data_IF_572135171534
#
_entry.id   IF_572135171534
#
_cell.length_a   1.000
_cell.length_b   1.000
_cell.length_c   1.000
_cell.angle_alpha   90.00
_cell.angle_beta   90.00
_cell.angle_gamma   90.00
#
_symmetry.space_group_name_H-M   'P 1'
#
loop_
_entity.id
_entity.type
_entity.pdbx_description
1 polymer ?
#
# COMPACT_ATOMS: atom_id res chain seq x y z
N UNK A 1 29.69 30.09 26.48
CA UNK A 1 28.20 30.37 25.77
C UNK A 1 28.29 29.55 24.30
N UNK A 2 27.38 28.55 24.66
CA UNK A 2 27.06 27.46 23.56
C UNK A 2 26.15 28.67 22.42
N UNK A 3 26.67 28.24 21.56
CA UNK A 3 26.33 28.86 19.98
C UNK A 3 25.24 27.71 19.77
N UNK A 4 24.10 27.80 19.81
CA UNK A 4 23.20 27.22 19.35
C UNK A 4 23.13 26.95 17.71
N UNK A 5 24.14 26.19 17.18
CA UNK A 5 23.61 25.72 15.74
C UNK A 5 21.92 26.00 15.37
N UNK A 6 22.05 27.27 14.37
CA UNK A 6 20.39 26.92 14.13
C UNK A 6 20.31 26.01 12.63
N UNK A 7 19.56 24.62 13.02
CA UNK A 7 18.95 23.86 12.41
C UNK A 7 19.01 24.60 11.15
N UNK A 8 19.48 23.60 9.70
CA UNK A 8 19.03 24.32 8.31
C UNK A 8 17.04 23.88 8.14
N UNK A 9 16.47 24.50 8.38
CA UNK A 9 15.15 24.59 8.36
C UNK A 9 14.99 24.58 6.39
N UNK A 10 14.53 23.83 5.84
CA UNK A 10 14.41 23.52 4.75
C UNK A 10 12.77 23.90 4.23
N UNK A 11 12.83 25.07 3.61
CA UNK A 11 11.07 25.64 3.84
C UNK A 11 10.90 26.44 2.40
N UNK A 12 9.91 26.05 1.78
CA UNK A 12 9.27 26.72 0.25
C UNK A 12 7.69 26.97 0.24
N UNK A 13 7.14 27.34 -0.14
CA UNK A 13 6.32 27.79 -0.56
C UNK A 13 5.56 28.11 -2.05
N UNK A 14 4.30 27.61 -2.37
CA UNK A 14 3.70 27.02 -3.92
C UNK A 14 1.99 28.12 -3.74
N UNK A 15 2.25 28.64 -4.04
CA UNK A 15 1.22 29.35 -4.81
C UNK A 15 0.53 29.30 -5.99
N UNK A 16 -1.07 28.88 -6.18
CA UNK A 16 -1.27 28.78 -7.76
C UNK A 16 -3.24 29.32 -7.44
N UNK A 17 -3.74 29.60 -7.85
CA UNK A 17 -5.44 29.82 -8.85
C UNK A 17 -5.91 28.45 -9.02
N UNK A 18 -6.73 27.95 -7.99
CA UNK A 18 -7.69 27.01 -8.28
C UNK A 18 -8.53 26.14 -9.11
N UNK A 19 -8.22 27.95 -10.13
CA UNK A 19 -9.02 28.13 -11.79
C UNK A 19 -8.27 28.14 -12.96
N UNK A 20 -7.07 27.58 -12.52
CA UNK A 20 -6.03 27.91 -13.54
C UNK A 20 -6.40 27.38 -15.10
N UNK A 21 -5.59 27.76 -16.05
CA UNK A 21 -6.10 27.88 -17.46
C UNK A 21 -5.66 26.30 -17.72
N UNK A 22 -6.69 25.65 -18.24
CA UNK A 22 -6.06 24.05 -18.15
C UNK A 22 -6.45 22.91 -17.67
N UNK A 23 -7.19 23.33 -16.20
CA UNK A 23 -8.11 22.87 -15.43
C UNK A 23 -8.62 21.44 -15.54
N UNK A 24 -9.72 21.67 -16.96
CA UNK A 24 -10.72 20.78 -16.93
C UNK A 24 -9.82 19.81 -18.23
N UNK A 25 -8.84 19.98 -18.59
CA UNK A 25 -8.36 18.93 -19.72
C UNK A 25 -7.30 18.13 -18.91
N UNK A 26 -6.93 18.75 -17.82
CA UNK A 26 -5.90 18.42 -16.80
C UNK A 26 -6.92 17.01 -15.86
N UNK A 27 -7.87 17.50 -15.42
CA UNK A 27 -8.88 16.89 -15.13
C UNK A 27 -9.69 15.46 -15.79
N UNK A 28 -9.74 16.14 -17.24
CA UNK A 28 -9.99 15.03 -17.57
C UNK A 28 -9.26 13.84 -18.30
N UNK A 29 -7.93 14.32 -18.18
CA UNK A 29 -6.44 13.46 -18.93
C UNK A 29 -6.86 12.74 -17.50
N UNK A 30 -6.79 12.92 -16.11
CA UNK A 30 -6.66 12.40 -15.07
C UNK A 30 -7.95 11.01 -15.07
N UNK A 31 -9.13 11.60 -15.62
CA UNK A 31 -9.95 10.64 -15.11
C UNK A 31 -10.22 9.31 -15.99
N UNK A 32 -9.88 10.07 -17.44
CA UNK A 32 -9.70 9.10 -18.38
C UNK A 32 -8.63 8.07 -18.04
N UNK A 33 -7.76 8.68 -17.81
CA UNK A 33 -6.58 7.78 -17.42
C UNK A 33 -6.78 6.87 -16.07
N UNK A 34 -7.52 7.32 -15.22
CA UNK A 34 -8.20 6.30 -14.31
C UNK A 34 -9.20 5.33 -14.56
N UNK A 35 -9.87 5.82 -15.99
CA UNK A 35 -10.96 4.80 -16.30
C UNK A 35 -10.06 3.67 -16.75
N UNK A 36 -9.11 4.03 -18.08
CA UNK A 36 -8.38 3.04 -18.81
C UNK A 36 -8.06 2.08 -17.73
N UNK A 37 -7.12 2.55 -16.55
CA UNK A 37 -6.76 1.40 -15.42
C UNK A 37 -7.58 0.58 -14.86
N UNK A 38 -8.57 0.93 -14.71
CA UNK A 38 -9.81 0.50 -13.74
C UNK A 38 -10.44 -0.76 -14.83
N UNK A 39 -10.50 -0.40 -16.02
CA UNK A 39 -10.88 -1.19 -17.43
C UNK A 39 -10.40 -2.01 -17.43
N UNK A 40 -8.81 -2.15 -17.63
CA UNK A 40 -7.87 -2.53 -18.40
C UNK A 40 -7.49 -3.73 -16.87
N UNK A 41 -7.60 -3.53 -15.63
CA UNK A 41 -7.37 -4.37 -14.63
C UNK A 41 -8.70 -5.12 -14.22
N UNK A 42 -9.97 -4.89 -14.79
CA UNK A 42 -11.57 -5.37 -15.14
C UNK A 42 -11.14 -6.36 -16.07
N UNK A 43 -10.43 -6.03 -17.14
CA UNK A 43 -10.32 -7.14 -18.41
C UNK A 43 -9.18 -8.14 -17.89
N UNK A 44 -8.15 -8.00 -17.54
CA UNK A 44 -7.36 -9.22 -16.68
C UNK A 44 -8.11 -9.80 -15.78
N UNK A 45 -8.55 -9.16 -14.97
CA UNK A 45 -9.62 -10.34 -14.08
C UNK A 45 -10.61 -10.86 -14.58
N UNK A 46 -11.42 -10.79 -15.73
CA UNK A 46 -11.87 -11.74 -16.34
C UNK A 46 -11.49 -12.64 -16.85
N UNK A 47 -10.18 -11.98 -17.66
CA UNK A 47 -9.59 -13.14 -18.52
C UNK A 47 -9.27 -14.27 -17.62
N UNK A 48 -8.29 -13.70 -16.57
CA UNK A 48 -8.27 -15.18 -15.29
C UNK A 48 -9.36 -16.04 -14.87
N UNK A 49 -10.27 -15.23 -14.68
CA UNK A 49 -11.32 -15.98 -14.26
C UNK A 49 -11.86 -17.00 -15.54
N UNK A 50 -12.04 -16.42 -16.53
CA UNK A 50 -12.01 -17.22 -17.96
C UNK A 50 -10.95 -18.54 -18.20
N UNK A 51 -9.70 -18.25 -17.65
CA UNK A 51 -8.74 -19.20 -18.03
C UNK A 51 -8.80 -20.04 -17.06
N UNK A 52 -9.06 -19.66 -15.58
CA UNK A 52 -8.94 -20.98 -14.58
C UNK A 52 -10.60 -21.76 -14.26
N UNK A 53 -11.75 -21.18 -15.07
CA UNK A 53 -13.25 -21.87 -15.56
C UNK A 53 -12.91 -22.38 -16.62
N UNK A 54 -12.09 -22.26 -18.09
CA UNK A 54 -12.54 -23.02 -18.91
C UNK A 54 -10.84 -23.80 -19.38
N UNK A 55 -9.97 -23.33 -19.31
CA UNK A 55 -8.58 -24.00 -19.69
C UNK A 55 -8.02 -25.18 -19.03
N UNK A 56 -8.43 -26.07 -19.15
CA UNK A 56 -7.86 -27.38 -18.43
C UNK A 56 -6.31 -27.32 -18.93
N UNK A 57 -5.40 -26.69 -19.18
CA UNK A 57 -3.97 -27.14 -19.03
C UNK A 57 -3.32 -28.63 -18.60
N UNK A 58 -3.56 -29.90 -18.75
CA UNK A 58 -2.81 -30.89 -17.96
C UNK A 58 -3.26 -30.94 -16.61
N UNK A 59 -4.52 -30.68 -15.99
CA UNK A 59 -5.27 -30.93 -14.22
C UNK A 59 -7.10 -30.76 -15.31
N UNK A 60 -7.56 -31.74 -14.24
CA UNK A 60 -9.04 -31.91 -14.12
C UNK A 60 -9.48 -30.87 -12.93
N UNK A 61 -10.17 -29.89 -14.05
CA UNK A 61 -11.27 -28.56 -13.53
C UNK A 61 -11.67 -29.84 -12.27
N UNK A 62 -11.51 -29.21 -10.46
CA UNK A 62 -12.38 -29.37 -9.86
C UNK A 62 -13.83 -28.32 -9.89
N UNK A 63 -14.76 -28.92 -9.40
CA UNK A 63 -16.05 -27.92 -9.50
C UNK A 63 -16.09 -26.65 -8.66
N UNK A 64 -15.44 -26.74 -7.51
CA UNK A 64 -14.83 -25.76 -7.14
C UNK A 64 -13.95 -24.80 -7.68
N UNK A 65 -13.03 -25.08 -8.22
CA UNK A 65 -12.25 -24.17 -9.68
C UNK A 65 -12.90 -23.17 -10.52
N UNK A 66 -13.43 -24.18 -10.82
CA UNK A 66 -14.52 -23.78 -11.91
C UNK A 66 -15.84 -22.49 -11.20
N UNK A 67 -16.17 -22.70 -9.83
CA UNK A 67 -17.05 -22.08 -9.38
C UNK A 67 -16.35 -20.87 -9.18
N UNK A 68 -15.13 -20.91 -8.69
CA UNK A 68 -14.10 -19.79 -8.07
C UNK A 68 -14.05 -19.01 -9.44
N UNK A 69 -13.37 -19.89 -10.39
CA UNK A 69 -13.15 -18.69 -11.77
C UNK A 69 -14.40 -17.93 -12.34
N UNK A 70 -15.12 -18.40 -12.34
CA UNK A 70 -16.81 -17.61 -12.56
C UNK A 70 -17.03 -16.29 -10.89
N UNK A 71 -16.63 -17.08 -10.13
CA UNK A 71 -16.42 -15.93 -9.20
C UNK A 71 -15.81 -14.72 -9.45
N UNK A 72 -14.79 -14.81 -10.08
CA UNK A 72 -13.25 -14.00 -10.36
C UNK A 72 -13.59 -13.19 -11.56
N UNK A 73 -14.43 -14.14 -12.50
CA UNK A 73 -15.18 -13.42 -14.28
C UNK A 73 -16.00 -12.27 -13.41
N UNK A 74 -17.32 -12.74 -12.68
CA UNK A 74 -18.21 -11.82 -12.07
C UNK A 74 -17.59 -10.43 -11.55
N UNK A 75 -16.43 -10.57 -10.58
CA UNK A 75 -15.79 -9.83 -10.28
C UNK A 75 -14.85 -8.62 -11.03
N UNK A 76 -14.34 -9.29 -12.12
CA UNK A 76 -14.13 -8.59 -13.11
C UNK A 76 -14.43 -8.04 -13.78
N UNK A 77 -15.74 -8.69 -14.55
CA UNK A 77 -17.02 -7.98 -15.45
C UNK A 77 -17.82 -6.57 -14.06
N UNK A 78 -17.87 -6.65 -13.14
CA UNK A 78 -18.57 -5.69 -12.23
C UNK A 78 -17.11 -4.61 -11.68
N UNK A 79 -16.18 -4.80 -11.98
CA UNK A 79 -15.01 -3.76 -12.36
C UNK A 79 -14.92 -2.86 -13.55
N UNK A 80 -15.24 -3.58 -14.78
CA UNK A 80 -15.30 -2.91 -15.51
C UNK A 80 -16.57 -2.12 -15.68
N UNK A 81 -17.49 -2.52 -15.35
CA UNK A 81 -18.76 -1.87 -15.18
C UNK A 81 -18.74 -0.54 -14.02
N UNK A 82 -17.91 -0.67 -13.18
CA UNK A 82 -17.57 0.59 -12.24
C UNK A 82 -16.81 1.30 -12.62
N UNK A 83 -15.81 1.17 -13.68
CA UNK A 83 -14.78 2.13 -14.01
C UNK A 83 -14.97 3.29 -14.83
N UNK A 84 -16.47 3.67 -15.16
CA UNK A 84 -16.55 4.88 -15.54
C UNK A 84 -16.83 5.70 -14.51
N UNK A 85 -18.01 5.15 -12.92
CA UNK A 85 -17.71 5.77 -11.84
C UNK A 85 -16.62 6.22 -11.15
N UNK A 86 -15.48 5.39 -11.19
CA UNK A 86 -14.29 5.74 -10.34
C UNK A 86 -13.42 6.77 -10.57
N UNK A 87 -13.68 7.02 -12.63
CA UNK A 87 -13.21 8.48 -13.34
C UNK A 87 -14.19 9.51 -12.56
N UNK A 88 -15.59 9.41 -12.04
CA UNK A 88 -16.33 10.56 -12.54
C UNK A 88 -16.06 10.91 -10.96
N UNK A 89 -15.95 9.91 -9.87
CA UNK A 89 -16.17 10.42 -8.22
C UNK A 89 -14.43 11.09 -7.90
N UNK A 90 -13.15 10.83 -8.67
CA UNK A 90 -12.21 11.14 -8.72
C UNK A 90 -12.13 12.86 -8.17
N UNK A 91 -12.16 13.39 -6.81
CA UNK A 91 -12.64 14.83 -7.35
C UNK A 91 -10.94 15.77 -7.12
N UNK A 92 -10.87 16.14 -8.34
CA UNK A 92 -9.74 17.55 -8.74
C UNK A 92 -9.62 18.35 -7.80
N UNK A 93 -9.16 18.85 -6.59
CA UNK A 93 -9.18 19.92 -5.36
C UNK A 93 -10.76 20.24 -5.39
N UNK A 94 -11.64 19.44 -5.05
CA UNK A 94 -13.41 19.71 -4.85
C UNK A 94 -13.43 20.26 -4.00
N UNK A 95 -14.13 21.28 -4.31
CA UNK A 95 -14.49 22.86 -3.12
C UNK A 95 -13.30 23.43 -3.34
N UNK A 96 -12.41 23.99 -3.58
CA UNK A 96 -11.46 24.62 -3.66
C UNK A 96 -12.02 25.62 -4.61
N UNK A 97 -11.67 27.21 -4.15
CA UNK A 97 -11.88 28.14 -5.42
C UNK A 97 -11.33 29.35 -5.09
N UNK A 98 -10.63 29.94 -5.71
CA UNK A 98 -9.34 30.95 -5.26
C UNK A 98 -7.93 30.74 -5.18
N UNK A 99 -7.54 31.55 -4.54
CA UNK A 99 -6.00 30.78 -4.48
C UNK A 99 -5.79 29.63 -3.70
N UNK A 100 -5.08 28.83 -3.71
CA UNK A 100 -4.33 27.40 -3.03
C UNK A 100 -2.76 27.87 -2.82
N UNK A 101 -2.70 27.40 -1.19
CA UNK A 101 -1.05 28.18 -0.78
C UNK A 101 -0.55 26.44 -0.38
N UNK A 102 0.16 26.59 -0.43
CA UNK A 102 0.97 25.17 0.07
C UNK A 102 2.15 25.69 0.40
N UNK A 103 2.29 25.74 1.96
CA UNK A 103 3.59 25.45 2.44
C UNK A 103 4.41 24.73 3.26
N UNK A 104 5.60 24.13 2.32
CA UNK A 104 6.29 22.92 2.63
C UNK A 104 7.17 23.02 3.66
N UNK A 105 7.54 22.49 4.74
CA UNK A 105 8.78 22.28 5.62
C UNK A 105 9.33 21.27 6.12
N UNK A 106 10.47 21.15 6.19
CA UNK A 106 11.17 20.46 6.82
C UNK A 106 12.45 20.56 7.97
N UNK A 107 12.32 20.10 9.10
CA UNK A 107 12.84 20.72 10.56
C UNK A 107 14.34 19.71 9.78
N UNK A 108 15.29 20.14 10.70
CA UNK A 108 16.54 19.74 10.45
C UNK A 108 16.98 18.20 11.43
N UNK A 109 17.40 17.46 10.70
CA UNK A 109 16.92 15.61 11.47
C UNK A 109 15.84 15.46 11.61
N UNK A 110 14.70 15.89 10.65
CA UNK A 110 13.23 15.10 10.59
C UNK A 110 13.56 14.69 9.20
N UNK A 111 12.99 13.26 8.86
CA UNK A 111 13.22 12.88 7.40
C UNK A 111 11.57 12.87 7.06
N UNK A 112 10.74 13.10 7.27
CA UNK A 112 9.37 13.86 7.44
C UNK A 112 9.34 15.14 6.72
N UNK A 113 8.40 15.73 5.43
CA UNK A 113 8.06 16.69 5.07
C UNK A 113 6.49 16.95 5.77
N UNK A 114 6.54 17.87 6.41
CA UNK A 114 5.10 18.60 6.68
C UNK A 114 5.06 19.51 5.69
N UNK A 115 3.15 20.18 5.23
CA UNK A 115 2.87 20.86 4.63
C UNK A 115 2.15 21.77 5.48
N UNK A 116 1.51 22.61 4.87
CA UNK A 116 0.46 23.76 5.30
C UNK A 116 -0.55 23.86 3.91
N UNK A 117 -1.44 23.90 4.18
CA UNK A 117 -2.60 24.06 3.05
C UNK A 117 -3.29 25.03 3.54
N UNK A 118 -3.07 26.13 3.28
CA UNK A 118 -4.27 27.21 3.54
C UNK A 118 -5.06 27.32 2.07
N UNK A 119 -6.44 27.88 1.90
CA UNK A 119 -7.44 27.83 1.11
C UNK A 119 -8.82 28.68 0.91
N UNK A 120 -9.30 28.93 0.14
CA UNK A 120 -11.23 28.82 0.79
C UNK A 120 -11.46 27.60 -0.20
N UNK A 121 -12.15 27.24 0.66
CA UNK A 121 -12.97 25.92 0.56
C UNK A 121 -15.01 26.07 0.48
N UNK A 122 -15.57 25.90 -0.31
CA UNK A 122 -16.71 26.06 -0.59
C UNK A 122 -17.37 27.36 0.38
N UNK A 123 -16.83 28.68 0.07
CA UNK A 123 -16.77 30.13 0.50
C UNK A 123 -15.99 30.07 1.77
N UNK A 124 -15.79 28.93 2.37
CA UNK A 124 -14.81 29.30 4.31
C UNK A 124 -13.84 29.36 3.95
N UNK A 125 -13.07 29.79 5.01
CA UNK A 125 -11.42 29.89 5.25
C UNK A 125 -10.96 28.54 5.40
N UNK A 126 -9.94 27.63 4.90
CA UNK A 126 -9.58 26.24 4.68
C UNK A 126 -8.10 26.52 5.56
N UNK A 127 -7.76 25.83 6.22
CA UNK A 127 -6.39 25.31 6.48
C UNK A 127 -6.30 24.22 7.37
N UNK A 128 -5.21 23.52 6.87
CA UNK A 128 -4.95 22.07 6.82
C UNK A 128 -3.39 21.92 6.87
N UNK A 129 -3.32 21.06 8.54
CA UNK A 129 -1.53 20.74 8.39
C UNK A 129 -1.91 19.07 8.85
N UNK A 130 -0.42 18.66 7.86
CA UNK A 130 -0.08 17.57 8.02
C UNK A 130 0.84 17.15 7.79
N UNK A 131 1.44 15.78 7.10
CA UNK A 131 2.64 14.86 6.83
C UNK A 131 2.80 14.45 5.21
N UNK A 132 3.66 14.87 4.41
CA UNK A 132 3.47 14.50 3.11
C UNK A 132 3.89 12.75 3.26
N UNK A 133 3.01 12.53 2.40
CA UNK A 133 3.13 10.62 2.35
C UNK A 133 4.15 10.59 1.11
N UNK A 134 3.07 10.95 -0.36
CA UNK A 134 4.35 10.75 -1.33
C UNK A 134 3.64 12.18 -2.46
N UNK A 135 4.59 12.14 -2.89
CA UNK A 135 4.84 13.72 -4.29
C UNK A 135 4.99 12.58 -5.35
N UNK A 136 3.48 12.50 -6.85
CA UNK A 136 4.19 11.82 -7.68
C UNK A 136 4.49 13.37 -9.30
N UNK A 137 4.88 13.08 -9.81
CA UNK A 137 5.23 14.23 -10.73
C UNK A 137 4.99 13.47 -12.16
N UNK A 138 3.53 13.85 -12.91
CA UNK A 138 2.95 13.37 -14.02
C UNK A 138 2.68 14.38 -14.92
N UNK A 139 3.51 14.58 -15.94
CA UNK A 139 3.39 15.31 -16.76
C UNK A 139 3.23 16.91 -16.16
N UNK A 140 2.17 17.40 -16.08
CA UNK A 140 2.12 19.20 -16.45
C UNK A 140 1.53 18.99 -14.59
N UNK A 141 1.58 17.83 -14.05
CA UNK A 141 0.68 17.91 -12.59
C UNK A 141 1.70 17.15 -11.55
N UNK A 142 1.71 17.46 -10.35
CA UNK A 142 1.93 17.00 -9.17
C UNK A 142 1.16 16.13 -8.61
N UNK A 143 0.86 15.59 -8.55
CA UNK A 143 -0.16 14.66 -6.89
C UNK A 143 0.50 14.64 -5.40
N UNK A 144 0.11 15.84 -4.72
CA UNK A 144 0.58 15.33 -3.46
C UNK A 144 -0.79 14.13 -2.79
N UNK A 145 -0.11 13.58 -2.08
CA UNK A 145 -0.69 12.67 -1.23
C UNK A 145 -0.31 12.91 0.51
N UNK A 146 -1.35 13.02 1.20
CA UNK A 146 -1.25 13.03 2.87
C UNK A 146 -1.39 12.13 3.67
N UNK A 147 -0.91 11.95 4.59
CA UNK A 147 -1.11 11.59 5.73
C UNK A 147 -2.81 11.10 6.24
N UNK A 148 -3.29 11.70 5.86
CA UNK A 148 -5.25 12.43 6.28
C UNK A 148 -5.52 11.52 5.04
N UNK A 149 -5.09 10.63 4.13
CA UNK A 149 -5.20 9.75 2.67
C UNK A 149 -6.05 10.70 2.05
N UNK A 150 -5.95 12.33 1.58
CA UNK A 150 -5.90 13.01 0.68
C UNK A 150 -4.98 13.28 -0.48
N UNK A 151 -5.88 13.80 -1.73
CA UNK A 151 -4.81 13.58 -3.02
C UNK A 151 -5.46 15.03 -2.83
N UNK A 152 -3.94 15.92 -3.09
CA UNK A 152 -4.32 17.13 -3.73
C UNK A 152 -3.61 16.85 -5.36
N UNK A 153 -4.31 18.05 -6.13
CA UNK A 153 -2.90 18.26 -7.22
C UNK A 153 -2.31 19.57 -7.70
N UNK A 154 -1.65 19.77 -8.03
CA UNK A 154 -0.45 21.11 -7.95
C UNK A 154 -0.32 21.32 -9.84
N UNK A 155 -0.65 22.21 -10.61
CA UNK A 155 -0.39 22.17 -11.52
C UNK A 155 0.92 23.24 -12.29
N UNK A 156 2.14 22.30 -12.36
CA UNK A 156 3.66 22.81 -12.84
C UNK A 156 3.41 23.72 -13.70
N UNK A 157 2.48 23.93 -14.32
CA UNK A 157 2.34 25.24 -15.14
C UNK A 157 2.09 26.79 -14.88
N UNK A 158 1.33 26.47 -13.60
CA UNK A 158 1.52 27.98 -12.72
C UNK A 158 2.78 27.52 -12.25
N UNK A 159 3.29 27.19 -11.57
CA UNK A 159 4.90 27.57 -10.92
C UNK A 159 5.58 27.93 -11.59
N UNK A 160 6.19 28.40 -10.85
CA UNK A 160 7.82 29.25 -11.22
C UNK A 160 8.96 28.03 -11.24
N UNK A 161 10.04 28.20 -12.06
CA UNK A 161 10.81 27.15 -12.35
C UNK A 161 11.67 26.91 -10.66
N UNK A 162 11.59 28.03 -9.55
CA UNK A 162 12.30 27.70 -8.34
C UNK A 162 11.20 26.51 -8.33
N UNK A 163 9.76 26.84 -7.59
CA UNK A 163 9.05 26.61 -7.37
C UNK A 163 8.52 25.09 -7.74
N UNK A 164 9.08 24.65 -9.07
CA UNK A 164 8.98 23.30 -9.76
C UNK A 164 9.91 22.53 -9.35
N UNK A 165 11.20 23.11 -9.35
CA UNK A 165 12.47 22.48 -9.04
C UNK A 165 12.78 22.27 -7.61
N UNK A 166 12.29 22.64 -6.35
CA UNK A 166 11.64 22.56 -4.98
C UNK A 166 10.87 21.32 -5.13
N UNK A 167 9.81 21.56 -5.75
CA UNK A 167 9.01 20.39 -5.40
C UNK A 167 9.53 19.31 -6.21
N UNK A 168 10.06 19.05 -7.17
CA UNK A 168 10.91 17.66 -7.55
C UNK A 168 12.33 17.42 -6.98
N UNK A 169 12.46 18.16 -6.12
CA UNK A 169 13.96 17.88 -4.47
C UNK A 169 12.79 16.98 -3.38
N UNK A 170 11.78 17.57 -3.54
CA UNK A 170 10.93 17.02 -2.27
C UNK A 170 10.53 15.24 -2.70
N UNK A 171 10.23 15.67 -3.76
CA UNK A 171 9.06 14.39 -4.21
C UNK A 171 10.73 13.23 -4.36
N UNK A 172 11.95 13.39 -4.70
CA UNK A 172 12.86 12.34 -4.93
C UNK A 172 12.98 11.98 -3.24
N UNK A 173 13.29 13.25 -2.39
CA UNK A 173 13.85 12.84 -0.65
C UNK A 173 12.69 11.74 -0.15
N UNK A 174 11.32 12.07 -0.15
CA UNK A 174 9.86 11.40 0.12
C UNK A 174 9.86 10.33 -0.54
N UNK A 175 10.23 10.12 -1.58
CA UNK A 175 10.36 8.41 -2.42
C UNK A 175 11.46 7.84 -1.85
N UNK A 176 13.23 8.49 -1.65
CA UNK A 176 14.18 7.94 -1.01
C UNK A 176 13.75 7.31 0.64
N UNK A 177 13.37 7.78 1.31
CA UNK A 177 12.66 7.71 2.75
C UNK A 177 12.10 6.75 2.74
N UNK A 178 10.59 6.81 1.66
CA UNK A 178 9.63 5.41 1.75
C UNK A 178 10.01 4.33 1.30
N UNK A 179 11.25 4.10 0.77
CA UNK A 179 12.16 3.06 -0.09
C UNK A 179 12.91 2.62 0.86
N UNK A 180 13.78 3.24 1.90
CA UNK A 180 14.19 2.83 2.89
C UNK A 180 13.50 2.48 4.65
N UNK A 181 12.66 3.57 4.33
CA UNK A 181 11.21 2.65 5.56
C UNK A 181 11.03 1.12 5.26
N UNK A 182 10.68 1.26 4.18
CA UNK A 182 10.32 -0.11 3.48
C UNK A 182 11.41 -1.08 3.96
N UNK A 183 12.53 -0.97 3.71
CA UNK A 183 13.51 -1.59 3.46
C UNK A 183 13.85 -2.18 5.04
N UNK A 184 14.07 -1.42 5.54
CA UNK A 184 13.75 -1.59 7.43
C UNK A 184 13.20 -2.12 7.83
N UNK A 185 11.81 -2.05 7.47
CA UNK A 185 10.36 -3.07 8.04
C UNK A 185 10.49 -4.63 6.87
N UNK A 186 10.86 -4.49 6.18
CA UNK A 186 11.04 -5.77 5.38
C UNK A 186 12.50 -6.77 6.30
N UNK A 187 13.76 -5.51 6.67
CA UNK A 187 14.49 -6.59 7.63
C UNK A 187 14.33 -6.81 8.69
N UNK A 188 13.34 -5.84 9.39
CA UNK A 188 12.85 -6.36 10.74
C UNK A 188 11.92 -7.41 10.72
N UNK A 189 11.43 -7.30 9.86
CA UNK A 189 10.34 -8.75 9.82
C UNK A 189 10.99 -10.21 8.96
N UNK A 190 12.07 -10.44 8.86
CA UNK A 190 13.16 -11.11 8.42
C UNK A 190 13.41 -11.66 10.03
N UNK A 191 14.33 -10.79 10.44
CA UNK A 191 14.69 -11.10 11.83
C UNK A 191 13.83 -11.40 13.10
N UNK A 192 12.60 -10.80 13.13
CA UNK A 192 11.46 -11.62 14.09
C UNK A 192 11.08 -13.03 13.70
N UNK A 193 10.94 -13.16 12.30
CA UNK A 193 11.18 -14.85 11.47
C UNK A 193 11.52 -16.06 12.46
N UNK A 194 12.97 -14.86 11.87
CA UNK A 194 14.56 -15.75 12.36
C UNK A 194 13.95 -16.51 13.97
N UNK A 195 14.07 -15.35 14.83
CA UNK A 195 13.92 -15.83 16.42
C UNK A 195 12.82 -16.78 16.78
N UNK A 196 11.51 -16.44 15.99
CA UNK A 196 10.09 -17.38 16.09
C UNK A 196 11.24 -18.85 15.90
N UNK A 197 11.60 -19.27 14.99
CA UNK A 197 12.23 -20.44 14.43
C UNK A 197 13.12 -20.44 15.28
N UNK A 198 13.82 -20.36 16.32
CA UNK A 198 14.98 -20.89 16.90
C UNK A 198 14.22 -21.32 18.54
N UNK A 199 13.10 -20.54 19.15
CA UNK A 199 12.34 -20.86 19.89
C UNK A 199 11.59 -22.16 19.60
N UNK A 200 11.08 -22.49 18.55
CA UNK A 200 10.45 -23.84 18.30
C UNK A 200 10.83 -25.13 18.03
N UNK A 201 12.32 -24.91 18.78
CA UNK A 201 12.92 -26.41 18.17
C UNK A 201 12.97 -27.52 20.47
N UNK A 202 13.03 -26.46 20.90
CA UNK A 202 13.53 -27.49 22.35
C UNK A 202 12.37 -28.32 22.90
N UNK A 203 10.80 -28.36 22.72
CA UNK A 203 9.76 -29.18 23.09
C UNK A 203 9.75 -30.83 23.00
N UNK A 204 10.60 -30.90 22.03
CA UNK A 204 10.36 -32.49 21.60
C UNK A 204 11.45 -33.59 21.96
N UNK A 205 11.73 -33.32 23.00
CA UNK A 205 12.92 -34.27 23.70
C UNK A 205 13.04 -34.66 24.75
N UNK A 206 11.75 -34.82 25.90
CA UNK A 206 11.86 -35.18 27.29
C UNK A 206 11.10 -36.47 27.06
N UNK A 207 10.75 -36.86 26.80
CA UNK A 207 9.80 -38.06 27.30
C UNK A 207 10.22 -39.47 26.36
N UNK A 208 11.63 -39.85 26.84
CA UNK A 208 11.67 -41.44 26.40
C UNK A 208 13.29 -42.09 27.28
N UNK A 209 13.53 -42.23 28.31
CA UNK A 209 14.13 -42.88 29.27
C UNK A 209 13.86 -43.31 30.26
N UNK A 210 13.49 -43.91 30.76
CA UNK A 210 12.96 -44.62 32.64
C UNK A 210 12.26 -44.96 32.31
N UNK A 211 12.95 -47.00 32.63
CA UNK A 211 12.84 -48.06 33.05
C UNK A 211 12.98 -48.92 32.19
N UNK A 212 14.11 -49.62 32.28
CA UNK A 212 14.60 -51.24 31.60
C UNK A 212 15.46 -51.35 32.85
N UNK A 213 15.71 -52.26 33.72
CA UNK A 213 16.46 -52.28 34.79
C UNK A 213 16.12 -53.67 35.56
N UNK A 214 16.34 -54.78 34.89
CA UNK A 214 16.47 -55.94 36.01
C UNK A 214 15.51 -56.50 37.34
N UNK A 215 15.16 -57.96 36.26
CA UNK A 215 15.40 -59.06 37.35
C UNK A 215 14.50 -59.37 37.79
N UNK A 216 13.56 -61.23 37.94
CA UNK A 216 13.89 -62.08 37.17
C UNK A 216 13.15 -63.05 38.09
N UNK A 217 13.39 -64.41 37.61
CA UNK A 217 12.99 -65.88 37.67
C UNK A 217 11.90 -66.29 37.98
N UNK A 218 11.45 -67.12 37.49
CA UNK A 218 10.85 -68.50 37.32
C UNK A 218 9.48 -69.08 38.56
N UNK A 219 8.74 -69.32 37.77
CA UNK A 219 8.48 -70.54 37.99
C UNK A 219 6.52 -70.97 37.94
N UNK A 220 6.68 -72.24 36.87
CA UNK A 220 5.28 -73.44 37.27
C UNK A 220 3.79 -72.74 36.75
N UNK A 221 3.11 -73.64 35.77
CA UNK A 221 2.07 -75.13 35.75
C UNK A 221 1.03 -74.46 35.44
N UNK A 222 0.71 -75.40 34.37
CA UNK A 222 -0.96 -76.09 34.32
C UNK A 222 -2.16 -75.04 33.54
N UNK A 223 -2.61 -75.17 32.33
CA UNK A 223 -3.48 -76.73 32.09
C UNK A 223 -4.70 -75.40 30.94
N UNK A 224 -5.44 -76.34 30.25
CA UNK A 224 -6.43 -75.98 29.70
C UNK A 224 -6.88 -76.19 28.22
N UNK A 225 -6.95 -77.15 27.47
CA UNK A 225 -7.31 -77.19 26.25
C UNK A 225 -8.58 -76.55 25.67
N UNK A 226 -9.30 -76.27 24.40
CA UNK A 226 -10.39 -75.77 24.21
C UNK A 226 -10.82 -75.80 22.32
N UNK A 227 -10.65 -76.79 21.63
CA UNK A 227 -10.95 -76.78 20.26
C UNK A 227 -11.99 -76.25 19.78
N UNK A 228 -11.89 -75.34 18.89
CA UNK A 228 -13.36 -75.64 17.69
C UNK A 228 -14.57 -75.34 17.55
N UNK A 229 -15.10 -74.89 17.28
CA UNK A 229 -16.31 -75.24 16.28
C UNK A 229 -16.39 -73.65 15.41
#
# INVERSE_FOLDING_TARGET
>A
MHGTEKGKFMKFSIEFDGRYKGKAKDALKQKVSSFFWTFFIGLLVTAAGFYTSTLSFYRVITPVERAFGIAVMVGGIALIIASPFVGIFKGFNRGFKGKMHFFFEKKDGEEEWNYILSATKNGVWYEEYGKVSLIDIKGNIASLRTDKAKDYYIPLRALTDEERHNLAVTEKEVRDYRIEETRKCREAARTKNRGNSADGKNDKKSVKNEENGKSGKADNAQGGDGQRG
#
